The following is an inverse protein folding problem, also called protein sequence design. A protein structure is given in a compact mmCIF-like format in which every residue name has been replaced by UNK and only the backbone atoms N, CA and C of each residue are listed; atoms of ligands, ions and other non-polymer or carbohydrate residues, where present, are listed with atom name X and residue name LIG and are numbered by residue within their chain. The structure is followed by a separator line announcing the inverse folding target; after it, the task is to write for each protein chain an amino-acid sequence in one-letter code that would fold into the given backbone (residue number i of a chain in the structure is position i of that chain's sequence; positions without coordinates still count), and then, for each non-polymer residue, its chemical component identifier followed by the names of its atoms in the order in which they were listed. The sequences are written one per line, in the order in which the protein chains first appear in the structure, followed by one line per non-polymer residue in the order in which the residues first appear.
data_IF_947808376766
#
_entry.id   IF_947808376766
#
_cell.length_a   1.000
_cell.length_b   1.000
_cell.length_c   1.000
_cell.angle_alpha   90.00
_cell.angle_beta   90.00
_cell.angle_gamma   90.00
#
_symmetry.space_group_name_H-M   'P 1'
#
loop_
_entity.id
_entity.type
_entity.pdbx_description
1 polymer ?
#
# COMPACT_ATOMS: atom_id res chain seq x y z
N UNK A 1 19.14 -16.13 4.10
CA UNK A 1 18.51 -15.66 4.69
C UNK A 1 17.83 -14.61 4.30
N UNK A 2 16.00 -15.08 3.82
CA UNK A 2 15.60 -13.89 3.09
C UNK A 2 15.21 -12.59 4.08
N UNK A 3 15.04 -11.68 3.09
CA UNK A 3 14.11 -10.22 3.87
C UNK A 3 13.11 -10.22 3.23
N UNK A 4 11.70 -10.24 4.39
CA UNK A 4 10.00 -10.40 4.24
C UNK A 4 10.24 -8.47 3.92
N UNK A 5 9.50 -8.23 2.68
CA UNK A 5 9.31 -6.64 2.93
C UNK A 5 7.47 -6.72 3.18
N UNK A 6 6.90 -6.60 3.78
CA UNK A 6 5.44 -5.87 4.02
C UNK A 6 5.21 -4.41 3.82
N UNK A 7 4.24 -4.29 2.51
CA UNK A 7 4.27 -3.48 2.28
C UNK A 7 2.72 -3.21 2.31
N UNK A 8 1.67 -2.07 2.37
CA UNK A 8 0.33 -1.94 2.74
C UNK A 8 -0.18 -0.67 1.69
N UNK A 9 -1.11 -1.32 0.89
CA UNK A 9 -1.69 0.35 0.11
C UNK A 9 -2.88 0.43 1.01
N UNK A 10 -3.06 1.99 1.16
CA UNK A 10 -4.41 2.48 2.11
C UNK A 10 -4.69 4.20 1.11
N UNK A 11 -6.01 3.36 0.31
CA UNK A 11 -6.52 3.95 -0.22
C UNK A 11 -7.98 4.18 0.06
N UNK A 12 -8.85 5.47 -0.15
CA UNK A 12 -9.95 5.67 0.08
C UNK A 12 -10.41 6.68 -1.04
N UNK A 13 -11.35 6.72 -2.14
CA UNK A 13 -11.24 7.41 -3.02
C UNK A 13 -12.71 8.32 -2.50
N UNK A 14 -12.82 9.67 -3.05
CA UNK A 14 -14.11 10.53 -2.66
C UNK A 14 -15.27 9.73 -3.68
N UNK A 15 -16.09 9.45 -3.09
CA UNK A 15 -17.11 9.33 -3.46
C UNK A 15 -18.11 10.37 -4.02
N UNK A 16 -18.54 10.86 -5.20
CA UNK A 16 -19.22 11.75 -5.81
C UNK A 16 -20.89 11.20 -5.34
N UNK A 17 -21.38 12.48 -5.17
CA UNK A 17 -23.07 12.67 -5.38
C UNK A 17 -23.45 12.75 -6.83
N UNK A 18 -24.70 11.63 -6.72
CA UNK A 18 -25.11 11.83 -8.11
C UNK A 18 -25.51 13.48 -8.69
N UNK A 19 -24.66 14.11 -9.72
CA UNK A 19 -25.25 14.77 -10.42
C UNK A 19 -25.61 15.22 -11.41
N UNK A 20 -26.94 16.11 -11.22
CA UNK A 20 -27.65 16.59 -12.57
C UNK A 20 -27.03 17.55 -13.35
N UNK A 21 -27.89 17.55 -14.90
CA UNK A 21 -27.40 18.42 -15.96
C UNK A 21 -27.64 20.18 -15.16
N UNK A 22 -28.44 20.05 -14.52
CA UNK A 22 -29.26 21.44 -13.87
C UNK A 22 -28.30 21.79 -12.58
N UNK A 23 -27.74 21.18 -12.09
CA UNK A 23 -26.86 21.03 -10.99
C UNK A 23 -25.34 22.00 -11.39
N UNK A 24 -24.89 21.79 -12.34
CA UNK A 24 -23.95 22.63 -12.94
C UNK A 24 -23.68 23.96 -12.82
N UNK A 25 -22.93 24.43 -12.31
CA UNK A 25 -22.48 25.95 -11.83
C UNK A 25 -23.65 26.59 -11.06
N UNK A 26 -24.23 25.53 -10.62
CA UNK A 26 -25.39 26.06 -9.26
C UNK A 26 -25.06 25.72 -7.59
N UNK A 27 -24.58 24.41 -7.97
CA UNK A 27 -23.84 23.68 -6.80
C UNK A 27 -22.91 22.87 -6.84
N UNK A 28 -21.84 23.64 -5.65
CA UNK A 28 -20.25 23.27 -6.18
C UNK A 28 -20.04 21.95 -5.28
N UNK A 29 -20.82 21.67 -4.13
CA UNK A 29 -20.77 20.23 -3.65
C UNK A 29 -20.78 18.92 -4.15
N UNK A 30 -19.66 18.66 -4.83
CA UNK A 30 -19.89 17.22 -5.91
C UNK A 30 -19.92 16.21 -4.74
N UNK A 31 -19.49 16.22 -3.17
CA UNK A 31 -18.98 15.01 -2.73
C UNK A 31 -20.22 14.15 -1.85
N UNK A 32 -20.17 13.34 -1.91
CA UNK A 32 -21.52 12.66 -1.02
C UNK A 32 -20.75 12.34 0.62
N UNK A 33 -21.23 12.94 1.29
CA UNK A 33 -20.18 12.99 2.43
C UNK A 33 -20.74 12.19 3.60
N UNK A 34 -22.57 11.79 3.25
CA UNK A 34 -22.64 10.67 4.18
C UNK A 34 -22.17 9.55 3.96
N UNK A 35 -21.90 8.63 2.57
CA UNK A 35 -21.18 7.96 1.94
C UNK A 35 -19.43 7.67 2.62
N UNK A 36 -18.87 9.13 2.37
CA UNK A 36 -17.76 8.84 2.44
C UNK A 36 -17.52 8.86 4.34
N UNK A 37 -18.32 9.66 4.88
CA UNK A 37 -18.17 9.36 6.22
C UNK A 37 -18.18 8.20 6.94
N UNK A 38 -19.17 7.37 6.60
CA UNK A 38 -20.16 6.11 6.31
C UNK A 38 -19.22 4.90 6.76
N UNK A 39 -18.59 4.71 4.87
CA UNK A 39 -17.39 4.04 4.79
C UNK A 39 -15.82 4.35 5.55
N UNK A 40 -15.43 5.45 5.62
CA UNK A 40 -14.59 5.84 6.11
C UNK A 40 -14.41 5.21 7.84
N UNK A 41 -15.70 5.32 8.37
CA UNK A 41 -16.01 5.00 10.12
C UNK A 41 -16.23 3.69 9.93
N UNK A 42 -16.83 2.56 9.24
CA UNK A 42 -16.51 1.37 9.00
C UNK A 42 -15.04 0.73 8.63
N UNK A 43 -14.53 1.14 7.84
CA UNK A 43 -13.20 0.74 7.66
C UNK A 43 -12.25 0.80 8.73
N UNK A 44 -12.31 2.19 9.54
CA UNK A 44 -11.52 2.76 10.96
C UNK A 44 -11.76 1.92 12.08
N UNK A 45 -13.33 1.26 11.94
CA UNK A 45 -13.44 0.35 13.06
C UNK A 45 -13.23 -0.56 12.96
N UNK A 46 -13.28 -1.60 11.49
CA UNK A 46 -13.77 -3.05 11.26
C UNK A 46 -11.70 -3.28 10.90
N UNK A 47 -10.81 -2.68 10.20
CA UNK A 47 -9.76 -2.52 9.48
C UNK A 47 -8.91 -1.82 10.48
N UNK A 48 -8.49 -0.39 10.05
CA UNK A 48 -7.46 0.75 10.47
C UNK A 48 -7.01 0.38 12.07
N UNK A 49 -8.05 0.97 13.03
CA UNK A 49 -7.87 0.76 14.18
C UNK A 49 -7.03 -0.31 14.60
N UNK A 50 -8.03 -1.82 14.38
CA UNK A 50 -7.35 -3.51 14.84
C UNK A 50 -6.14 -3.43 14.30
N UNK A 51 -6.03 -3.63 13.40
CA UNK A 51 -4.41 -3.50 12.57
C UNK A 51 -3.58 -2.37 12.74
N UNK A 52 -3.66 -1.40 13.31
CA UNK A 52 -2.45 -0.84 13.47
C UNK A 52 -2.34 -1.23 14.86
N UNK A 53 -3.38 -1.21 15.84
CA UNK A 53 -2.97 -1.60 16.98
C UNK A 53 -2.24 -3.14 17.02
N UNK A 54 -2.36 -3.72 16.35
CA UNK A 54 -1.63 -5.62 15.80
C UNK A 54 -0.16 -5.14 15.41
N UNK A 55 -0.33 -3.90 14.58
CA UNK A 55 1.13 -3.95 14.24
C UNK A 55 2.15 -3.39 15.25
N UNK A 56 1.20 -1.95 15.72
CA UNK A 56 1.93 -1.28 17.23
C UNK A 56 2.67 -2.44 18.35
N UNK A 57 1.70 -3.40 18.61
CA UNK A 57 2.25 -4.36 19.43
C UNK A 57 3.33 -5.32 18.74
N UNK A 58 3.00 -5.79 17.69
CA UNK A 58 4.26 -6.44 17.19
C UNK A 58 5.99 -5.98 17.06
N UNK A 59 5.43 -4.53 16.55
CA UNK A 59 6.30 -3.59 16.67
C UNK A 59 7.18 -3.51 18.25
N UNK A 60 6.19 -3.63 19.49
CA UNK A 60 7.11 -3.30 20.68
C UNK A 60 7.49 -5.07 21.36
N UNK A 61 6.67 -5.67 20.81
CA UNK A 61 7.09 -7.36 21.34
C UNK A 61 8.48 -7.93 20.20
N UNK A 62 8.59 -7.51 19.25
CA UNK A 62 9.92 -7.79 18.39
C UNK A 62 11.23 -6.42 18.81
N UNK A 63 10.73 -5.66 19.84
CA UNK A 63 11.86 -4.77 20.23
C UNK A 63 12.28 -3.34 19.00
N UNK A 64 11.26 -3.82 17.70
CA UNK A 64 11.56 -2.69 17.01
C UNK A 64 11.90 -3.69 15.76
N UNK A 65 12.48 -5.10 15.95
CA UNK A 65 13.12 -5.99 14.94
C UNK A 65 11.96 -6.00 13.47
N UNK A 66 10.65 -6.04 14.01
CA UNK A 66 9.20 -6.06 13.22
C UNK A 66 9.39 -4.33 12.52
N UNK A 67 9.20 -4.64 11.35
CA UNK A 67 9.41 -3.34 10.49
C UNK A 67 8.09 -3.75 9.21
N UNK A 68 7.48 -2.60 8.71
CA UNK A 68 6.55 -2.29 7.61
C UNK A 68 6.79 -0.98 7.17
N UNK A 69 5.99 -0.75 6.15
CA UNK A 69 6.16 -0.10 5.00
C UNK A 69 4.48 0.31 4.68
N UNK A 70 4.11 1.32 4.49
CA UNK A 70 2.55 1.93 3.81
C UNK A 70 2.56 2.92 2.33
N UNK A 71 2.04 2.79 1.36
CA UNK A 71 1.67 3.24 0.34
C UNK A 71 0.19 3.90 1.37
N UNK A 72 0.21 5.63 1.69
CA UNK A 72 -0.58 6.03 1.90
C UNK A 72 -1.29 7.19 1.33
N UNK A 73 -2.31 7.11 0.33
CA UNK A 73 -2.52 8.28 -0.30
C UNK A 73 -3.11 9.76 0.03
N UNK A 74 -2.98 10.84 -0.63
CA UNK A 74 -3.47 11.81 0.00
C UNK A 74 -4.95 12.31 0.52
N UNK A 75 -5.53 11.31 -0.34
CA UNK A 75 -7.32 11.21 -0.51
C UNK A 75 -7.50 10.34 0.65
N UNK A 76 -6.70 9.16 1.11
CA UNK A 76 -7.40 8.60 2.11
C UNK A 76 -6.93 9.91 3.68
N UNK A 77 -6.19 10.69 3.77
CA UNK A 77 -5.55 11.11 4.82
C UNK A 77 -6.73 12.55 4.95
N UNK A 78 -6.95 12.84 3.72
CA UNK A 78 -7.97 13.77 3.55
C UNK A 78 -9.16 13.31 4.73
N UNK A 79 -9.79 11.87 4.09
CA UNK A 79 -10.96 11.56 4.57
C UNK A 79 -10.92 11.29 5.93
N UNK A 80 -9.42 10.65 6.41
CA UNK A 80 -9.34 10.39 8.25
C UNK A 80 -9.44 11.67 8.59
N UNK A 81 -9.41 12.71 8.68
CA UNK A 81 -8.99 14.27 9.11
C UNK A 81 -10.34 14.76 9.44
N UNK A 82 -11.20 14.19 7.87
CA UNK A 82 -12.30 14.83 8.31
C UNK A 82 -12.98 13.82 8.85
N UNK A 83 -13.31 12.51 9.31
CA UNK A 83 -14.60 11.33 9.65
C UNK A 83 -13.85 10.60 10.41
N UNK A 84 -12.25 10.17 10.46
CA UNK A 84 -11.96 9.14 11.73
C UNK A 84 -10.30 9.64 11.85
N UNK A 85 -10.46 10.95 12.75
CA UNK A 85 -8.95 11.35 13.41
C UNK A 85 -8.46 10.80 13.81
N UNK A 86 -8.83 10.03 14.67
CA UNK A 86 -7.92 8.87 15.38
C UNK A 86 -7.68 7.62 14.49
N UNK A 87 -8.21 7.36 13.59
CA UNK A 87 -7.10 6.87 12.54
C UNK A 87 -6.22 7.25 12.03
N UNK A 88 -5.99 8.11 12.05
CA UNK A 88 -4.56 9.46 11.48
C UNK A 88 -4.06 9.55 12.58
N UNK A 89 -4.32 9.50 14.10
CA UNK A 89 -3.40 9.80 15.31
C UNK A 89 -2.49 8.43 15.41
N UNK A 90 -3.14 6.98 14.91
CA UNK A 90 -2.86 5.70 15.22
C UNK A 90 -1.67 6.04 14.12
N UNK A 91 -1.68 6.18 12.73
CA UNK A 91 -0.75 6.14 11.82
C UNK A 91 0.52 7.02 12.57
N UNK A 92 0.25 8.16 13.08
CA UNK A 92 1.06 8.54 13.17
C UNK A 92 1.65 8.24 14.85
N UNK A 93 1.06 7.18 15.77
CA UNK A 93 1.79 6.56 16.50
C UNK A 93 2.92 5.66 15.84
N UNK A 94 2.64 4.93 14.91
CA UNK A 94 2.98 3.96 14.18
C UNK A 94 4.45 4.34 13.27
N UNK A 95 4.50 5.50 12.91
CA UNK A 95 5.88 6.62 12.39
C UNK A 95 6.62 7.05 13.48
N UNK A 96 6.39 7.13 14.91
CA UNK A 96 7.07 7.71 15.98
C UNK A 96 7.68 6.66 16.44
N UNK A 97 7.15 5.42 15.77
CA UNK A 97 7.74 3.68 16.34
C UNK A 97 9.70 4.16 15.77
N UNK A 98 9.76 4.25 14.56
CA UNK A 98 10.35 4.67 13.53
C UNK A 98 10.80 3.13 12.55
N UNK A 99 9.79 2.67 13.50
CA UNK A 99 9.70 1.15 12.61
C UNK A 99 8.81 1.30 11.64
N UNK A 100 8.28 1.69 11.17
CA UNK A 100 7.76 2.28 9.75
C UNK A 100 7.94 3.16 8.52
N UNK A 101 7.84 2.77 7.50
CA UNK A 101 8.09 3.66 6.88
C UNK A 101 6.84 3.64 5.62
N UNK A 102 6.41 4.98 5.35
CA UNK A 102 5.68 5.82 3.84
C UNK A 102 6.63 5.91 2.73
N UNK A 103 5.69 5.37 1.86
CA UNK A 103 6.35 4.86 0.41
C UNK A 103 5.89 6.85 -0.13
N UNK A 104 6.46 7.14 -0.99
CA UNK A 104 6.06 7.86 -1.95
C UNK A 104 5.14 7.52 -3.12
N UNK A 105 3.95 8.38 -3.20
CA UNK A 105 3.20 8.25 -4.59
C UNK A 105 2.79 9.20 -5.18
N UNK A 106 1.16 9.07 -6.31
CA UNK A 106 0.75 9.60 -6.23
C UNK A 106 -0.27 10.34 -5.32
N UNK A 107 -0.39 11.86 -5.17
CA UNK A 107 -1.66 12.22 -4.14
C UNK A 107 -2.76 11.53 -4.29
N UNK A 108 -3.59 11.49 -5.29
CA UNK A 108 -4.74 11.29 -5.74
C UNK A 108 -4.98 10.14 -6.38
N UNK A 109 -4.16 8.90 -6.17
CA UNK A 109 -3.84 7.65 -6.97
C UNK A 109 -4.34 7.60 -8.14
N UNK A 110 -3.53 8.58 -8.78
CA UNK A 110 -4.01 8.75 -9.90
C UNK A 110 -3.14 8.16 -11.26
N UNK A 111 -3.54 8.07 -12.09
CA UNK A 111 -2.99 7.74 -13.14
C UNK A 111 -1.91 8.60 -14.60
N UNK A 112 -1.31 9.46 -13.33
CA UNK A 112 -0.33 10.68 -13.93
C UNK A 112 0.05 10.16 -14.77
N UNK A 113 1.15 9.02 -14.92
CA UNK A 113 2.30 8.63 -14.85
C UNK A 113 2.02 7.82 -16.52
N UNK A 114 0.92 7.34 -16.70
CA UNK A 114 0.86 7.12 -17.96
C UNK A 114 0.59 8.50 -19.09
N UNK A 115 0.50 9.79 -18.30
CA UNK A 115 0.04 11.04 -19.45
C UNK A 115 0.04 11.98 -19.47
N UNK A 116 0.79 12.56 -18.27
CA UNK A 116 1.35 13.66 -18.16
C UNK A 116 2.57 13.56 -16.79
N UNK A 117 3.90 13.72 -17.47
CA UNK A 117 5.32 13.79 -16.54
C UNK A 117 4.80 14.80 -15.38
N UNK A 118 4.21 16.38 -16.23
CA UNK A 118 3.99 17.59 -15.44
C UNK A 118 3.28 17.20 -13.74
N UNK A 119 2.07 16.37 -13.74
CA UNK A 119 0.92 16.15 -13.24
C UNK A 119 1.50 15.12 -12.34
N UNK A 120 2.31 14.06 -12.99
CA UNK A 120 2.66 13.61 -12.36
C UNK A 120 3.43 13.30 -11.04
N UNK A 121 4.72 14.28 -11.58
CA UNK A 121 6.11 15.22 -10.49
C UNK A 121 5.32 15.81 -9.38
N UNK A 122 4.33 16.39 -10.10
CA UNK A 122 3.25 17.43 -8.89
C UNK A 122 2.42 16.78 -8.19
N UNK A 123 1.62 15.73 -8.57
CA UNK A 123 1.21 14.56 -7.61
C UNK A 123 2.39 14.25 -6.61
N UNK A 124 3.39 13.41 -6.62
CA UNK A 124 4.04 13.07 -6.40
C UNK A 124 4.46 13.96 -4.94
N UNK A 125 5.02 15.30 -5.74
CA UNK A 125 5.49 16.27 -4.70
C UNK A 125 4.55 16.72 -3.33
N UNK A 126 3.14 16.97 -3.63
CA UNK A 126 2.21 17.33 -3.16
C UNK A 126 2.57 16.05 -2.00
N UNK A 127 2.24 14.98 -2.45
CA UNK A 127 1.88 13.63 -1.38
C UNK A 127 3.85 13.68 -0.63
N UNK A 128 4.99 13.76 -1.08
CA UNK A 128 6.28 13.93 -0.17
C UNK A 128 5.46 14.85 0.98
N UNK A 129 5.46 16.28 0.61
CA UNK A 129 5.16 17.17 1.93
C UNK A 129 4.02 17.16 2.60
N UNK A 130 2.82 16.03 2.31
CA UNK A 130 1.57 15.99 3.18
C UNK A 130 2.07 14.20 4.00
N UNK A 131 3.63 13.89 3.51
CA UNK A 131 3.93 12.69 4.39
C UNK A 131 5.16 13.59 5.17
N UNK A 132 5.63 14.75 5.36
CA UNK A 132 6.50 15.14 5.95
C UNK A 132 5.89 16.06 7.02
N UNK A 133 4.54 16.76 6.54
CA UNK A 133 3.64 17.51 7.40
C UNK A 133 2.77 16.54 8.68
N UNK A 134 2.52 15.24 7.95
CA UNK A 134 1.66 14.62 8.58
C UNK A 134 2.37 13.82 9.74
N UNK A 135 3.83 12.98 9.10
CA UNK A 135 4.64 11.96 9.70
C UNK A 135 5.67 12.09 10.22
N UNK A 136 6.73 13.52 9.85
CA UNK A 136 8.03 14.22 9.90
C UNK A 136 8.44 13.66 9.15
N UNK A 137 8.70 12.46 8.51
CA UNK A 137 9.23 11.79 7.55
C UNK A 137 8.86 11.86 5.55
N UNK A 138 10.38 12.43 5.35
CA UNK A 138 10.26 12.17 3.69
C UNK A 138 10.83 10.88 3.45
N UNK A 139 9.27 10.59 2.50
CA UNK A 139 9.43 8.94 1.46
C UNK A 139 11.05 9.13 0.92
N UNK A 140 11.40 7.87 1.01
CA UNK A 140 12.92 7.83 0.02
C UNK A 140 12.63 6.17 -1.05
N UNK A 141 11.55 5.56 -0.65
CA UNK A 141 11.12 4.84 -1.73
C UNK A 141 9.93 4.95 -2.49
N UNK A 142 9.42 4.83 -3.07
CA UNK A 142 8.07 5.35 -4.39
C UNK A 142 7.37 4.00 -4.64
N UNK A 143 6.17 3.99 -4.95
CA UNK A 143 5.19 3.09 -5.48
C UNK A 143 4.08 3.57 -5.96
N UNK A 144 4.00 3.20 -7.48
CA UNK A 144 2.73 4.02 -8.69
C UNK A 144 1.56 3.72 -8.24
N UNK A 145 0.87 3.68 -8.86
CA UNK A 145 -0.50 3.85 -8.85
C UNK A 145 -0.93 2.51 -9.59
N UNK A 146 -1.26 1.54 -8.70
CA UNK A 146 -1.82 0.32 -9.17
C UNK A 146 -0.37 -0.95 -9.62
N UNK A 147 0.82 -0.57 -9.15
CA UNK A 147 2.06 -1.15 -9.31
C UNK A 147 2.62 -0.72 -10.71
N UNK A 148 2.33 -0.14 -11.46
CA UNK A 148 2.28 -0.21 -12.96
C UNK A 148 3.71 0.52 -13.01
N UNK A 149 4.31 0.36 -13.67
CA UNK A 149 5.59 0.23 -14.18
C UNK A 149 5.98 0.39 -15.58
N UNK A 150 7.02 0.88 -15.80
CA UNK A 150 7.72 1.22 -17.19
C UNK A 150 9.06 1.56 -16.94
N UNK A 151 10.16 1.28 -18.27
CA UNK A 151 11.59 1.65 -17.88
C UNK A 151 11.72 3.30 -17.78
N UNK A 152 10.83 4.08 -18.51
CA UNK A 152 10.38 5.42 -18.36
C UNK A 152 9.97 5.71 -17.29
N UNK A 153 8.63 5.28 -16.71
CA UNK A 153 8.07 5.68 -15.20
C UNK A 153 9.21 5.80 -14.42
N UNK A 154 10.22 4.27 -14.69
CA UNK A 154 11.32 4.50 -13.80
C UNK A 154 12.41 5.38 -13.76
N UNK A 155 11.98 5.90 -14.81
CA UNK A 155 13.38 6.97 -15.13
C UNK A 155 12.86 8.34 -15.03
N UNK A 156 11.68 8.43 -14.28
CA UNK A 156 11.28 10.09 -14.08
C UNK A 156 10.99 9.79 -12.32
N UNK A 157 10.52 8.80 -12.00
CA UNK A 157 11.07 8.49 -10.83
C UNK A 157 12.07 8.39 -10.16
N UNK A 158 13.19 7.93 -10.60
CA UNK A 158 14.85 7.86 -10.88
C UNK A 158 15.41 9.98 -10.62
N UNK A 159 14.68 10.68 -11.38
CA UNK A 159 14.63 11.77 -11.55
C UNK A 159 14.49 12.88 -10.64
N UNK A 160 13.19 12.08 -10.07
CA UNK A 160 12.24 13.09 -8.46
C UNK A 160 13.43 12.76 -7.37
N UNK A 161 14.53 11.41 -7.36
CA UNK A 161 15.61 11.51 -6.56
C UNK A 161 15.09 10.30 -6.06
N UNK A 162 14.20 9.21 -6.25
CA UNK A 162 13.89 8.29 -5.44
C UNK A 162 15.25 6.89 -5.70
N UNK A 163 15.41 6.17 -4.57
CA UNK A 163 16.20 4.87 -5.09
C UNK A 163 15.61 3.49 -5.45
N UNK A 164 14.45 3.71 -4.76
CA UNK A 164 14.02 2.34 -4.42
C UNK A 164 12.57 2.43 -5.14
N UNK A 165 11.56 1.54 -6.24
CA UNK A 165 10.77 1.79 -6.80
C UNK A 165 9.68 0.07 -6.60
N UNK A 166 8.58 0.07 -6.01
CA UNK A 166 8.12 -1.15 -5.66
C UNK A 166 7.01 -1.30 -7.16
N UNK A 167 7.32 -2.46 -7.94
CA UNK A 167 6.63 -2.88 -8.85
C UNK A 167 5.82 -4.01 -8.81
N UNK A 168 4.87 -4.61 -10.04
CA UNK A 168 3.93 -5.80 -10.31
C UNK A 168 5.55 -6.94 -10.33
N UNK A 169 5.31 -8.15 -9.91
CA UNK A 169 6.31 -9.56 -10.38
C UNK A 169 5.50 -10.13 -11.61
N UNK A 170 5.21 -9.45 -12.33
CA UNK A 170 4.54 -9.75 -13.39
C UNK A 170 5.05 -10.99 -14.49
N UNK A 171 4.34 -12.26 -14.06
CA UNK A 171 5.10 -13.38 -15.18
C UNK A 171 4.99 -13.43 -16.35
N UNK A 172 4.57 -12.68 -17.18
CA UNK A 172 4.43 -12.62 -18.31
C UNK A 172 5.79 -11.72 -18.85
N UNK A 173 6.25 -11.04 -17.93
CA UNK A 173 7.62 -9.81 -18.07
C UNK A 173 9.07 -10.51 -17.80
N UNK A 174 8.59 -11.15 -16.32
CA UNK A 174 9.38 -11.97 -15.98
C UNK A 174 10.09 -13.08 -16.28
N UNK A 175 8.98 -13.90 -17.70
CA UNK A 175 9.39 -14.90 -17.59
C UNK A 175 9.94 -16.24 -16.43
N UNK A 176 10.92 -16.72 -16.57
CA UNK A 176 11.32 -17.46 -15.73
C UNK A 176 12.28 -16.95 -14.63
N UNK A 177 12.54 -15.69 -14.63
CA UNK A 177 13.00 -15.08 -13.44
C UNK A 177 12.00 -15.09 -12.24
N UNK A 178 12.62 -14.96 -11.36
CA UNK A 178 11.63 -14.65 -9.92
C UNK A 178 11.80 -13.14 -9.59
N UNK A 179 10.53 -12.87 -9.19
CA UNK A 179 9.98 -11.87 -8.47
C UNK A 179 11.11 -11.37 -7.18
N UNK A 180 12.02 -12.32 -6.42
CA UNK A 180 12.33 -12.49 -5.43
C UNK A 180 13.69 -11.68 -5.34
N UNK A 181 14.51 -11.79 -6.57
CA UNK A 181 15.70 -10.80 -6.30
C UNK A 181 15.19 -9.41 -7.24
N UNK A 182 16.40 -8.62 -6.85
CA UNK A 182 16.62 -6.73 -6.02
C UNK A 182 16.86 -6.72 -8.32
N UNK A 183 15.76 -6.20 -9.15
CA UNK A 183 16.14 -5.39 -10.04
C UNK A 183 16.81 -4.01 -10.11
N UNK A 184 16.92 -3.26 -11.01
CA UNK A 184 17.33 -2.18 -11.72
C UNK A 184 16.37 -1.48 -12.81
N UNK A 185 16.49 -0.39 -12.75
CA UNK A 185 15.90 0.28 -14.15
C UNK A 185 16.74 -0.12 -15.01
N UNK A 186 15.78 -0.32 -16.76
CA UNK A 186 17.07 -0.19 -17.62
C UNK A 186 17.51 1.23 -17.90
N UNK A 187 16.84 1.74 -17.95
CA UNK A 187 16.82 3.45 -18.09
C UNK A 187 18.03 4.55 -17.21
N UNK A 188 17.99 3.94 -16.21
CA UNK A 188 18.73 4.30 -14.61
C UNK A 188 18.67 3.62 -13.86
N UNK A 189 20.33 2.90 -13.78
CA UNK A 189 20.83 1.76 -12.55
C UNK A 189 20.45 1.63 -11.43
N UNK A 190 20.41 3.62 -11.27
CA UNK A 190 20.23 3.76 -9.85
C UNK A 190 19.23 4.14 -8.78
N UNK A 191 17.64 3.56 -9.92
CA UNK A 191 16.58 2.82 -8.92
C UNK A 191 16.94 1.72 -9.03
N UNK A 192 16.83 1.06 -8.18
CA UNK A 192 16.15 -0.39 -7.53
C UNK A 192 14.71 -0.76 -7.64
N UNK A 193 14.27 -2.06 -8.27
CA UNK A 193 13.36 -2.39 -8.27
C UNK A 193 12.58 -2.85 -7.59
N UNK A 194 11.77 -3.53 -6.28
CA UNK A 194 10.81 -4.27 -5.29
C UNK A 194 10.17 -5.32 -6.09
N UNK A 195 9.83 -6.07 -6.49
CA UNK A 195 8.83 -6.76 -7.58
C UNK A 195 8.01 -7.82 -6.43
N UNK A 196 6.25 -6.91 -6.43
CA UNK A 196 5.47 -7.91 -5.89
C UNK A 196 5.48 -9.17 -5.86
N UNK A 197 5.62 -10.29 -4.65
CA UNK A 197 5.42 -11.28 -5.18
C UNK A 197 3.87 -12.09 -4.69
N UNK A 198 2.92 -11.56 -6.26
CA UNK A 198 2.06 -11.86 -6.39
C UNK A 198 0.88 -13.14 -6.10
N UNK A 199 1.40 -14.22 -5.82
CA UNK A 199 1.38 -15.66 -5.54
C UNK A 199 0.98 -15.25 -4.14
N UNK A 200 1.98 -14.93 -3.25
CA UNK A 200 2.21 -15.33 -1.66
C UNK A 200 1.31 -14.18 -1.41
N UNK A 201 1.01 -12.83 -1.90
CA UNK A 201 0.31 -11.57 -1.53
C UNK A 201 -1.12 -12.42 -1.84
N UNK A 202 -1.48 -12.87 -2.57
CA UNK A 202 -2.94 -13.02 -2.88
C UNK A 202 -3.36 -14.19 -2.15
N UNK A 203 -2.66 -14.94 -1.78
CA UNK A 203 -2.72 -16.20 -1.11
C UNK A 203 -3.36 -15.27 0.23
N UNK A 204 -3.07 -14.19 0.64
CA UNK A 204 -3.69 -13.82 2.07
C UNK A 204 -4.86 -12.94 1.27
N UNK A 205 -4.56 -12.10 0.57
CA UNK A 205 -5.62 -11.04 -0.05
C UNK A 205 -7.07 -11.52 -0.48
N UNK A 206 -7.03 -12.92 -1.41
CA UNK A 206 -8.14 -13.22 -1.57
C UNK A 206 -8.25 -14.99 -1.53
N UNK A 207 -7.42 -15.30 -1.02
CA UNK A 207 -8.02 -17.08 -1.14
C UNK A 207 -8.03 -17.50 0.70
N UNK A 208 -7.28 -16.30 1.92
CA UNK A 208 -7.31 -16.63 3.11
C UNK A 208 -9.04 -17.44 3.56
N UNK A 209 -9.53 -16.89 3.67
CA UNK A 209 -10.85 -17.09 3.55
C UNK A 209 -12.16 -18.39 2.98
N UNK A 210 -11.08 -18.32 1.83
CA UNK A 210 -11.90 -19.51 0.85
C UNK A 210 -11.96 -20.57 1.06
N UNK A 211 -12.83 -21.71 1.53
CA UNK A 211 -12.55 -22.79 1.43
C UNK A 211 -12.60 -23.93 0.28
N UNK A 212 -13.15 -23.14 -0.67
CA UNK A 212 -12.80 -24.13 -1.85
C UNK A 212 -11.17 -24.38 -2.52
N UNK A 213 -10.57 -23.51 -1.35
CA UNK A 213 -8.98 -23.61 -1.71
C UNK A 213 -8.08 -24.63 -1.56
N UNK A 214 -7.47 -25.22 -2.45
CA UNK A 214 -6.85 -26.77 -2.15
C UNK A 214 -5.84 -26.73 -0.79
N UNK A 215 -5.51 -25.28 -0.52
CA UNK A 215 -4.32 -25.14 0.40
C UNK A 215 -5.12 -24.49 1.80
N UNK A 216 -6.53 -24.52 1.79
CA UNK A 216 -7.74 -24.54 2.77
C UNK A 216 -7.25 -24.96 3.65
N UNK A 217 -7.59 -24.73 5.47
CA UNK A 217 -7.24 -23.70 5.58
C UNK A 217 -5.82 -22.71 5.98
N UNK A 218 -5.07 -21.34 5.44
CA UNK A 218 -4.15 -20.82 5.09
C UNK A 218 -4.02 -20.50 7.06
N UNK A 219 -3.06 -21.27 7.66
CA UNK A 219 -2.15 -21.01 8.88
C UNK A 219 -1.18 -20.21 9.22
N UNK A 220 -0.68 -19.67 10.20
CA UNK A 220 0.14 -18.83 10.02
C UNK A 220 1.61 -20.18 9.76
N UNK A 221 1.79 -20.89 10.41
CA UNK A 221 3.11 -22.05 10.26
C UNK A 221 2.82 -22.36 8.58
N UNK A 222 2.33 -23.01 7.91
CA UNK A 222 2.07 -23.20 6.50
C UNK A 222 2.58 -21.84 5.48
N UNK A 223 2.06 -20.73 5.99
CA UNK A 223 2.10 -19.51 5.19
C UNK A 223 4.23 -19.04 5.75
N UNK A 224 4.62 -19.52 7.00
CA UNK A 224 5.87 -19.12 7.14
C UNK A 224 6.85 -20.35 6.41
N UNK A 225 6.63 -21.62 7.01
CA UNK A 225 6.74 -22.56 5.36
C UNK A 225 6.90 -22.25 4.45
N UNK A 226 6.12 -21.71 3.86
CA UNK A 226 6.27 -21.67 2.12
C UNK A 226 7.47 -20.35 2.17
N UNK A 227 7.25 -19.16 3.16
CA UNK A 227 8.33 -18.34 3.13
C UNK A 227 9.73 -18.34 3.28
N UNK A 228 9.61 -19.53 3.85
CA UNK A 228 11.10 -20.29 4.65
C UNK A 228 11.76 -21.42 3.43
N UNK A 229 10.90 -21.79 2.49
CA UNK A 229 11.29 -22.66 1.16
C UNK A 229 12.27 -22.08 0.75
N UNK A 230 13.52 -23.48 0.61
CA UNK A 230 14.74 -22.93 -0.69
C UNK A 230 13.76 -22.86 -2.15
N UNK A 231 12.41 -23.05 -2.55
CA UNK A 231 12.02 -22.91 -3.73
C UNK A 231 11.45 -21.26 -4.12
N UNK A 232 11.34 -21.11 -3.07
CA UNK A 232 11.38 -19.75 -3.41
C UNK A 232 13.08 -18.84 -3.70
N UNK A 233 13.16 -18.25 -4.65
CA UNK A 233 14.50 -18.16 -5.38
C UNK A 233 14.52 -16.63 -5.27
N UNK A 234 15.85 -16.06 -4.68
CA UNK A 234 16.34 -14.38 -4.23
C UNK A 234 16.62 -14.02 -3.07
N UNK A 235 16.60 -12.75 -2.41
CA UNK A 235 17.31 -12.81 -1.28
C UNK A 235 16.24 -11.95 -0.57
N UNK A 236 14.87 -11.57 -1.44
CA UNK A 236 13.71 -10.41 -1.08
C UNK A 236 12.26 -11.34 -1.00
N UNK A 237 11.55 -11.19 -0.38
CA UNK A 237 10.03 -11.45 -0.48
C UNK A 237 9.19 -10.23 -0.24
N UNK A 238 8.75 -9.31 -1.52
CA UNK A 238 7.97 -8.76 -1.28
C UNK A 238 6.79 -8.46 -1.22
N UNK A 239 5.59 -8.65 -0.35
CA UNK A 239 4.60 -8.64 -0.10
C UNK A 239 3.79 -7.62 0.19
N UNK A 240 2.58 -7.14 -0.96
CA UNK A 240 1.81 -6.22 -1.05
C UNK A 240 0.53 -6.64 -1.00
N UNK A 241 -0.42 -6.52 -0.43
CA UNK A 241 -1.79 -5.79 -0.22
C UNK A 241 -2.65 -4.70 0.38
N UNK A 242 -3.81 -4.58 -0.53
CA UNK A 242 -4.59 -3.68 -0.09
C UNK A 242 -4.87 -3.82 1.74
N UNK A 243 -4.47 -2.79 2.40
CA UNK A 243 -4.57 -2.88 4.00
C UNK A 243 -5.60 -3.33 4.59
N UNK A 244 -6.79 -3.02 3.43
CA UNK A 244 -8.04 -3.55 3.83
C UNK A 244 -8.16 -4.89 3.63
N UNK A 245 -7.51 -5.15 3.22
CA UNK A 245 -7.68 -7.16 3.56
C UNK A 245 -7.80 -7.71 4.83
N UNK A 246 -7.31 -6.76 5.61
CA UNK A 246 -7.29 -6.86 7.02
C UNK A 246 -8.65 -6.41 7.88
N UNK A 247 -9.55 -7.31 7.63
CA UNK A 247 -10.76 -6.86 8.93
C UNK A 247 -12.26 -6.32 7.47
N UNK A 248 -11.71 -5.57 6.51
CA UNK A 248 -12.68 -5.54 5.44
C UNK A 248 -12.64 -6.63 4.63
N UNK A 249 -11.73 -7.22 3.95
CA UNK A 249 -11.79 -7.62 2.41
C UNK A 249 -12.07 -9.48 3.24
N UNK A 250 -11.12 -9.60 4.46
CA UNK A 250 -11.28 -10.55 5.15
C UNK A 250 -11.39 -10.12 6.78
N UNK A 251 -12.81 -10.53 6.72
CA UNK A 251 -13.67 -10.23 7.94
C UNK A 251 -12.89 -10.75 9.54
N UNK A 252 -13.11 -9.87 10.60
CA UNK A 252 -12.58 -10.77 11.47
C UNK A 252 -13.09 -11.99 12.04
N UNK A 253 -14.07 -12.33 11.59
CA UNK A 253 -14.42 -13.50 12.10
C UNK A 253 -14.02 -14.96 11.14
N UNK A 254 -13.15 -14.38 10.28
CA UNK A 254 -12.31 -15.75 9.19
C UNK A 254 -10.94 -16.05 10.27
N UNK A 255 -10.63 -15.34 11.43
CA UNK A 255 -9.76 -15.37 11.95
C UNK A 255 -8.18 -14.57 11.65
N UNK A 256 -8.25 -13.63 10.51
CA UNK A 256 -7.34 -13.10 9.76
C UNK A 256 -6.38 -12.28 10.88
N UNK A 257 -6.91 -12.10 12.02
CA UNK A 257 -6.51 -11.24 13.20
C UNK A 257 -5.55 -12.23 14.04
N UNK A 258 -6.02 -13.58 14.19
CA UNK A 258 -5.52 -14.52 14.79
C UNK A 258 -3.74 -15.55 14.74
#
# INVERSE_FOLDING_TARGET
MKTICFYFQVHQPWRLKRYRFFDMGRDHNYLDDLTNRSIMQKVARECYLPMNALLFNLIRQSEGRFRCTFSLTGLAVEQMRAYAPEVLDSFRRLARTGCVEFLAETYSHSLASLSSKEDFMQQVALHTELMKKEFGVAPTAFRNTELIYSDRIGSDVAEMGFKTMLAEGARHVLGWKSPGYVYANALDQRLRLLLRNYKLSDDIAFRFSNRGWDQWPLTAEKYTGWLASDELEGDVVNLFMDYETFGEHQRADTGIFD
#
